data_IF_815652512136
#
_entry.id   IF_815652512136
#
_cell.length_a   1.000
_cell.length_b   1.000
_cell.length_c   1.000
_cell.angle_alpha   90.00
_cell.angle_beta   90.00
_cell.angle_gamma   90.00
#
_symmetry.space_group_name_H-M   'P 1'
#
loop_
_entity.id
_entity.type
_entity.pdbx_description
1 polymer ?
#
# COMPACT_ATOMS: atom_id res chain seq x y z
N UNK A 1 10.91 -5.56 2.99
CA UNK A 1 10.00 -4.35 2.10
C UNK A 1 9.22 -5.47 2.82
N UNK A 2 8.26 -5.45 3.48
CA UNK A 2 6.09 -6.01 3.68
C UNK A 2 5.40 -5.31 3.34
N UNK A 3 4.45 -5.72 2.34
CA UNK A 3 3.53 -5.18 1.32
C UNK A 3 1.91 -5.34 2.48
N UNK A 4 1.53 -4.74 2.22
CA UNK A 4 0.07 -4.63 3.00
C UNK A 4 -0.83 -4.57 1.66
N UNK A 5 -2.08 -5.15 2.04
CA UNK A 5 -3.32 -4.82 0.55
C UNK A 5 -3.39 -4.02 0.04
N UNK A 6 -4.12 -3.73 -1.58
CA UNK A 6 -3.85 -2.74 -1.90
C UNK A 6 -5.75 -2.25 -1.42
N UNK A 7 -5.61 -1.14 -1.08
CA UNK A 7 -7.10 -0.32 -0.95
C UNK A 7 -8.07 -0.54 -1.88
N UNK A 8 -9.45 -0.29 -1.12
CA UNK A 8 -10.33 -0.42 -2.82
C UNK A 8 -9.58 0.96 -3.58
N UNK A 9 -9.92 0.82 -4.89
CA UNK A 9 -9.73 1.62 -6.10
C UNK A 9 -10.73 2.91 -5.46
N UNK A 10 -10.25 4.10 -5.77
CA UNK A 10 -11.09 5.15 -5.80
C UNK A 10 -12.13 5.72 -6.22
N UNK A 11 -12.73 4.58 -7.23
CA UNK A 11 -14.25 4.66 -8.58
C UNK A 11 -14.08 3.48 -8.45
N UNK A 12 -15.29 3.01 -8.53
CA UNK A 12 -16.10 1.73 -8.79
C UNK A 12 -16.25 1.34 -10.34
N UNK A 13 -16.21 2.58 -11.20
CA UNK A 13 -16.53 2.19 -12.81
C UNK A 13 -15.49 3.11 -13.81
N UNK A 14 -14.86 2.32 -14.45
CA UNK A 14 -13.68 2.91 -15.69
C UNK A 14 -12.64 3.46 -15.09
N UNK A 15 -12.04 2.83 -14.19
CA UNK A 15 -10.66 2.44 -13.52
C UNK A 15 -10.07 3.88 -12.70
N UNK A 16 -9.42 3.56 -11.40
CA UNK A 16 -9.05 4.83 -10.72
C UNK A 16 -7.62 4.69 -10.15
N UNK A 17 -7.56 4.66 -8.80
CA UNK A 17 -6.08 4.93 -8.06
C UNK A 17 -6.57 3.86 -7.10
N UNK A 18 -5.46 3.06 -6.61
CA UNK A 18 -5.64 2.45 -5.04
C UNK A 18 -3.77 2.58 -4.52
N UNK A 19 -4.35 2.36 -3.31
CA UNK A 19 -2.99 2.58 -2.47
C UNK A 19 -2.58 1.72 -1.58
N UNK A 20 -1.47 1.15 -1.13
CA UNK A 20 -0.98 0.20 -0.37
C UNK A 20 0.17 0.58 0.49
N UNK A 21 0.26 -0.17 1.54
CA UNK A 21 1.35 0.30 2.93
C UNK A 21 2.43 -1.01 2.04
N UNK A 22 3.64 -0.15 2.43
CA UNK A 22 4.88 -0.38 2.40
C UNK A 22 5.68 -0.43 3.27
N UNK A 23 6.13 -1.72 3.94
CA UNK A 23 6.93 -1.50 5.89
C UNK A 23 8.42 -1.70 5.18
N UNK A 24 8.73 -1.10 5.46
CA UNK A 24 10.32 -1.45 5.69
C UNK A 24 10.61 -2.27 6.98
N UNK A 25 10.93 -3.01 6.68
CA UNK A 25 11.33 -4.32 7.59
C UNK A 25 12.73 -4.46 7.84
N UNK A 26 13.52 -3.20 7.47
CA UNK A 26 15.16 -3.36 8.82
C UNK A 26 14.93 -4.00 9.62
N UNK A 27 16.22 -4.69 9.79
CA UNK A 27 16.72 -5.56 10.86
C UNK A 27 16.82 -4.94 12.18
N UNK A 28 15.56 -4.29 12.68
CA UNK A 28 16.61 -3.52 14.25
C UNK A 28 17.05 -4.38 15.20
N UNK A 29 18.33 -4.12 14.85
CA UNK A 29 19.40 -4.55 16.17
C UNK A 29 19.75 -3.13 16.93
N UNK A 30 18.65 -1.92 16.70
CA UNK A 30 18.59 -0.76 17.56
C UNK A 30 17.57 -1.00 19.03
N UNK A 31 17.97 -0.87 19.85
CA UNK A 31 16.82 -0.69 21.21
C UNK A 31 16.12 0.19 20.85
N UNK A 32 15.45 1.18 20.21
CA UNK A 32 14.60 2.59 20.55
C UNK A 32 13.65 2.64 19.35
N UNK A 33 12.72 1.29 19.96
CA UNK A 33 11.38 1.66 19.18
C UNK A 33 10.63 2.44 18.73
N UNK A 34 11.56 3.06 17.37
CA UNK A 34 10.68 4.29 16.63
C UNK A 34 10.35 3.05 15.49
N UNK A 35 8.59 3.74 15.45
CA UNK A 35 8.11 3.33 14.71
C UNK A 35 8.38 3.28 13.50
N UNK A 36 8.54 2.67 12.14
CA UNK A 36 8.98 2.81 11.02
C UNK A 36 7.95 3.25 10.48
N UNK A 37 7.63 4.99 9.96
CA UNK A 37 6.43 5.00 9.59
C UNK A 37 6.01 4.81 8.41
N UNK A 38 5.06 4.01 7.89
CA UNK A 38 4.74 3.29 6.79
C UNK A 38 4.61 4.06 5.79
N UNK A 39 5.77 4.41 5.02
CA UNK A 39 5.34 5.56 4.10
C UNK A 39 4.69 5.20 2.73
N UNK A 40 3.02 5.89 2.45
CA UNK A 40 2.66 5.23 1.80
C UNK A 40 3.32 5.70 0.37
N UNK A 41 3.35 4.08 -0.09
CA UNK A 41 4.47 3.83 -1.13
C UNK A 41 3.48 4.55 -2.79
N UNK A 42 3.21 4.80 -3.46
CA UNK A 42 2.97 5.93 -5.16
C UNK A 42 1.29 5.12 -5.21
N UNK A 43 0.23 6.08 -5.86
CA UNK A 43 -0.46 5.09 -6.21
C UNK A 43 -0.58 4.37 -7.34
N UNK A 44 -1.08 3.27 -7.55
CA UNK A 44 -0.96 2.50 -8.70
C UNK A 44 -2.42 2.61 -9.64
N UNK A 45 -2.54 2.49 -10.24
CA UNK A 45 -4.09 2.61 -11.29
C UNK A 45 -4.73 1.11 -11.49
N UNK A 46 -5.48 1.01 -10.77
CA UNK A 46 -6.29 -0.09 -11.27
C UNK A 46 -7.54 0.03 -11.91
N UNK A 47 -8.02 -1.37 -12.60
CA UNK A 47 -9.02 -1.20 -13.75
C UNK A 47 -10.11 -2.10 -12.71
N UNK A 48 -11.21 -1.40 -12.37
CA UNK A 48 -12.30 -2.54 -12.18
C UNK A 48 -13.25 -2.60 -13.44
N UNK A 49 -12.73 -3.41 -14.15
CA UNK A 49 -13.78 -4.30 -15.23
C UNK A 49 -14.39 -5.18 -13.73
N UNK A 50 -15.40 -4.93 -14.17
CA UNK A 50 -16.45 -5.78 -13.58
C UNK A 50 -16.34 -7.39 -13.85
N UNK A 51 -15.99 -8.50 -12.97
CA UNK A 51 -15.38 -9.42 -13.38
C UNK A 51 -17.40 -10.20 -13.31
N UNK A 52 -17.39 -10.95 -14.17
CA UNK A 52 -18.63 -11.10 -13.94
C UNK A 52 -18.74 -12.20 -13.37
#
# INVERSE_FOLDING_TARGET
WLTGKWSECTVSCNGGHQTRTVDCVESLNDTNGEFVENRKVDDQYCWQTHRP
#
